data_IF_172182999524
#
_entry.id   IF_172182999524
#
_cell.length_a   1.000
_cell.length_b   1.000
_cell.length_c   1.000
_cell.angle_alpha   90.00
_cell.angle_beta   90.00
_cell.angle_gamma   90.00
#
_symmetry.space_group_name_H-M   'P 1'
#
loop_
_entity.id
_entity.type
_entity.pdbx_description
1 polymer ?
#
# COMPACT_ATOMS: atom_id res chain seq x y z
N UNK A 1 4.13 20.65 15.71
CA UNK A 1 3.16 19.94 14.50
C UNK A 1 2.50 20.54 13.56
N UNK A 2 2.87 21.94 12.66
CA UNK A 2 2.46 22.60 12.04
C UNK A 2 2.88 22.99 10.79
N UNK A 3 4.26 22.72 10.01
CA UNK A 3 4.87 22.96 9.41
C UNK A 3 4.85 22.08 7.71
N UNK A 4 4.37 20.74 7.78
CA UNK A 4 3.97 20.02 6.50
C UNK A 4 2.83 20.08 5.92
N UNK A 5 1.94 20.89 6.83
CA UNK A 5 0.19 20.73 6.18
C UNK A 5 0.37 21.98 5.43
N UNK A 6 1.11 22.66 5.63
CA UNK A 6 1.47 24.10 4.98
C UNK A 6 1.71 23.71 3.49
N UNK A 7 2.43 22.84 3.56
CA UNK A 7 3.55 22.74 2.21
C UNK A 7 2.91 22.37 1.13
N UNK A 8 1.95 21.06 1.54
CA UNK A 8 0.84 20.31 0.46
C UNK A 8 -0.40 21.28 -0.14
N UNK A 9 -0.87 22.73 0.91
CA UNK A 9 -1.69 23.67 0.77
C UNK A 9 -1.11 24.54 -0.17
N UNK A 10 0.27 24.86 -0.41
CA UNK A 10 0.70 26.00 -0.83
C UNK A 10 1.35 25.98 -2.33
N UNK A 11 1.42 23.78 -2.47
CA UNK A 11 1.59 23.41 -3.27
C UNK A 11 0.69 23.62 -4.83
N UNK A 12 -0.77 23.26 -3.85
CA UNK A 12 -2.12 23.28 -4.79
C UNK A 12 -2.31 24.91 -5.23
N UNK A 13 -1.87 25.94 -4.27
CA UNK A 13 -2.20 26.91 -4.86
C UNK A 13 -1.24 27.72 -5.77
N UNK A 14 0.15 27.13 -5.93
CA UNK A 14 1.00 27.62 -6.60
C UNK A 14 0.66 26.92 -8.13
N UNK A 15 0.14 25.73 -8.23
CA UNK A 15 0.02 25.09 -9.33
C UNK A 15 -1.33 25.68 -10.21
N UNK A 16 -3.19 26.50 -9.14
CA UNK A 16 -3.70 27.13 -10.01
C UNK A 16 -3.05 28.23 -10.56
N UNK A 17 -2.28 29.18 -10.04
CA UNK A 17 -1.63 30.59 -10.90
C UNK A 17 -1.02 29.94 -11.86
N UNK A 18 -0.35 28.58 -12.39
CA UNK A 18 0.31 28.04 -13.66
C UNK A 18 -0.22 27.91 -14.65
N UNK A 19 -1.62 27.54 -14.32
CA UNK A 19 -2.34 27.23 -15.83
C UNK A 19 -3.28 28.10 -16.04
N UNK A 20 -3.67 29.21 -15.23
CA UNK A 20 -4.20 30.53 -15.76
C UNK A 20 -3.13 31.28 -16.66
N UNK A 21 -1.93 31.08 -17.19
CA UNK A 21 -0.99 31.53 -18.34
C UNK A 21 -0.84 30.63 -19.38
N UNK A 22 -1.36 29.21 -19.32
CA UNK A 22 -1.30 28.60 -20.47
C UNK A 22 -2.76 28.91 -21.43
N UNK A 23 -3.78 28.90 -20.75
CA UNK A 23 -4.86 29.07 -21.42
C UNK A 23 -4.82 30.44 -22.18
N UNK A 24 -4.24 31.26 -22.19
CA UNK A 24 -3.55 32.79 -23.12
C UNK A 24 -3.35 32.15 -24.29
N UNK A 25 -2.59 31.23 -24.84
CA UNK A 25 -1.59 31.22 -25.98
C UNK A 25 -2.20 30.16 -26.96
N UNK A 26 -3.27 29.90 -27.18
CA UNK A 26 -4.12 29.10 -28.56
C UNK A 26 -5.25 30.12 -28.74
N UNK A 27 -5.50 30.92 -29.59
CA UNK A 27 -5.71 31.98 -30.46
C UNK A 27 -4.91 32.21 -31.86
N UNK A 28 -4.72 31.00 -32.84
CA UNK A 28 -4.82 31.26 -34.00
C UNK A 28 -6.17 31.44 -35.04
N UNK A 29 -6.15 33.10 -35.14
CA UNK A 29 -7.17 33.46 -35.70
C UNK A 29 -7.20 33.02 -37.60
N UNK A 30 -7.59 32.04 -37.83
CA UNK A 30 -8.37 32.17 -39.16
C UNK A 30 -9.61 33.25 -39.66
N UNK A 31 -9.03 33.87 -40.50
CA UNK A 31 -9.72 34.61 -41.25
C UNK A 31 -11.52 34.06 -42.37
N UNK A 32 -11.95 34.27 -41.98
CA UNK A 32 -13.50 34.41 -42.69
C UNK A 32 -14.08 35.29 -42.82
N UNK A 33 -14.49 36.41 -43.46
CA UNK A 33 -15.23 37.82 -43.50
C UNK A 33 -16.71 36.81 -44.21
N UNK A 34 -17.97 36.78 -43.31
CA UNK A 34 -19.01 37.04 -44.27
C UNK A 34 -19.98 37.66 -43.06
N UNK A 35 -20.99 38.37 -43.44
CA UNK A 35 -22.19 39.72 -43.25
C UNK A 35 -23.22 38.86 -42.62
N UNK A 36 -23.50 39.86 -41.63
CA UNK A 36 -25.14 40.56 -41.60
C UNK A 36 -26.67 39.58 -40.82
N UNK A 37 -26.97 40.08 -39.75
CA UNK A 37 -28.43 40.19 -39.31
C UNK A 37 -28.97 39.56 -38.00
N UNK A 38 -29.71 39.84 -37.59
CA UNK A 38 -30.61 39.26 -36.34
C UNK A 38 -30.43 38.61 -35.27
N UNK A 39 -30.61 39.67 -34.03
CA UNK A 39 -31.66 39.31 -33.06
C UNK A 39 -31.64 37.62 -33.00
N UNK A 40 -30.70 37.15 -32.00
CA UNK A 40 -31.63 36.11 -31.33
C UNK A 40 -30.77 36.18 -29.94
N UNK A 41 -31.89 36.54 -29.02
CA UNK A 41 -31.76 36.18 -27.45
C UNK A 41 -30.48 35.24 -27.20
N UNK A 42 -29.24 35.15 -27.11
CA UNK A 42 -28.61 33.96 -26.51
C UNK A 42 -29.05 34.26 -24.55
N UNK A 43 -30.27 33.16 -24.17
CA UNK A 43 -30.43 32.98 -23.02
C UNK A 43 -29.64 32.27 -21.95
N UNK A 44 -28.77 32.94 -21.49
CA UNK A 44 -27.91 32.93 -20.93
C UNK A 44 -27.87 31.85 -19.62
N UNK A 45 -28.06 30.73 -19.97
CA UNK A 45 -28.15 29.16 -18.94
C UNK A 45 -27.44 29.88 -17.89
N UNK A 46 -27.56 30.46 -16.88
CA UNK A 46 -27.12 30.56 -15.20
C UNK A 46 -26.34 29.95 -14.48
N UNK A 47 -26.18 28.66 -15.06
CA UNK A 47 -25.22 27.57 -14.74
C UNK A 47 -24.42 27.04 -15.02
N UNK A 48 -24.05 27.57 -16.60
CA UNK A 48 -23.26 27.04 -17.46
C UNK A 48 -21.93 26.52 -17.14
N UNK A 49 -21.17 27.59 -16.65
CA UNK A 49 -19.72 28.18 -16.45
C UNK A 49 -18.85 27.09 -15.05
N UNK A 50 -20.33 26.72 -13.85
CA UNK A 50 -20.00 26.28 -12.70
C UNK A 50 -20.17 24.60 -13.00
N UNK A 51 -20.90 24.04 -13.26
CA UNK A 51 -20.93 22.67 -13.22
C UNK A 51 -19.78 22.46 -14.16
N UNK A 52 -19.82 22.80 -15.54
CA UNK A 52 -18.12 22.39 -15.77
C UNK A 52 -17.19 22.81 -15.57
N UNK A 53 -17.08 23.38 -14.26
CA UNK A 53 -15.56 23.59 -13.31
C UNK A 53 -16.14 22.40 -12.60
N UNK A 54 -17.02 22.15 -12.25
CA UNK A 54 -17.35 21.10 -10.68
C UNK A 54 -17.05 19.28 -10.95
N UNK A 55 -17.29 19.48 -12.82
CA UNK A 55 -17.07 18.07 -12.97
C UNK A 55 -16.08 17.95 -13.63
N UNK A 56 -15.34 18.96 -14.31
CA UNK A 56 -13.72 19.05 -14.08
C UNK A 56 -12.95 18.60 -13.21
N UNK A 57 -13.15 19.44 -11.63
CA UNK A 57 -12.40 18.95 -10.99
C UNK A 57 -12.42 17.53 -10.33
N UNK A 58 -13.85 17.30 -10.39
CA UNK A 58 -14.33 15.97 -9.85
C UNK A 58 -13.10 14.90 -11.09
N UNK A 59 -13.77 15.37 -12.12
CA UNK A 59 -12.98 14.31 -12.67
C UNK A 59 -11.16 13.76 -12.51
N UNK A 60 -10.35 14.96 -11.96
CA UNK A 60 -9.11 15.53 -11.65
C UNK A 60 -9.17 15.02 -10.79
N UNK A 61 -9.40 15.08 -9.57
CA UNK A 61 -9.45 14.56 -8.13
C UNK A 61 -9.74 13.32 -8.22
N UNK A 62 -10.97 12.86 -8.67
CA UNK A 62 -10.89 11.08 -9.50
C UNK A 62 -10.05 10.18 -9.91
N UNK A 63 -8.89 11.11 -10.95
CA UNK A 63 -8.02 10.68 -11.40
C UNK A 63 -6.87 10.84 -10.68
N UNK A 64 -6.50 11.69 -10.08
CA UNK A 64 -5.34 11.84 -8.77
C UNK A 64 -5.00 10.65 -7.95
N UNK A 65 -6.57 10.64 -7.75
CA UNK A 65 -6.78 9.27 -6.68
C UNK A 65 -6.67 8.36 -6.67
N UNK A 66 -6.74 8.10 -7.99
CA UNK A 66 -7.10 6.90 -8.87
C UNK A 66 -5.64 6.25 -8.75
N UNK A 67 -4.53 7.54 -9.60
CA UNK A 67 -3.13 6.86 -9.80
C UNK A 67 -2.63 6.57 -8.35
N UNK A 68 -2.47 7.84 -7.44
CA UNK A 68 -2.51 7.54 -5.85
C UNK A 68 -2.43 6.10 -5.36
N UNK A 69 -3.93 5.72 -5.58
CA UNK A 69 -4.27 4.43 -4.41
C UNK A 69 -3.64 3.56 -5.69
N UNK A 70 -3.25 3.35 -6.91
CA UNK A 70 -2.51 2.44 -7.83
C UNK A 70 -1.20 2.32 -7.11
N UNK A 71 -0.60 3.32 -7.13
CA UNK A 71 0.83 3.57 -6.68
C UNK A 71 0.49 3.27 -4.97
N UNK A 72 -0.10 3.51 -4.20
CA UNK A 72 -0.19 2.74 -3.20
C UNK A 72 -0.19 0.99 -3.00
N UNK A 73 -1.28 0.80 -3.84
CA UNK A 73 -1.25 -0.94 -3.71
C UNK A 73 -0.13 -1.32 -4.34
N UNK A 74 0.35 -0.79 -5.28
CA UNK A 74 2.21 -1.65 -5.51
C UNK A 74 3.06 -1.14 -5.11
N UNK A 75 2.94 -0.38 -3.71
CA UNK A 75 4.29 -0.11 -2.74
C UNK A 75 3.74 -1.01 -1.50
N UNK A 76 2.61 -1.24 -1.25
CA UNK A 76 2.12 -2.76 -0.38
C UNK A 76 2.28 -3.90 -1.02
N UNK A 77 2.06 -3.92 -1.81
CA UNK A 77 2.90 -5.40 -2.65
C UNK A 77 3.95 -5.54 -3.02
N UNK A 78 5.01 -4.33 -3.03
CA UNK A 78 6.34 -4.71 -3.41
C UNK A 78 6.92 -4.97 -1.81
N UNK A 79 6.39 -4.36 -0.98
CA UNK A 79 7.26 -4.09 0.33
C UNK A 79 6.78 -5.72 0.62
N UNK A 80 5.55 -6.20 0.45
CA UNK A 80 5.11 -7.43 1.17
C UNK A 80 6.29 -8.67 0.13
N UNK A 81 6.23 -8.53 -0.88
CA UNK A 81 7.14 -9.24 -1.80
C UNK A 81 8.51 -9.22 -1.46
N UNK A 82 9.48 -8.24 -1.28
CA UNK A 82 10.28 -8.19 -0.99
C UNK A 82 10.85 -8.90 0.76
N UNK A 83 9.94 -8.76 1.99
CA UNK A 83 10.16 -9.42 2.86
C UNK A 83 9.60 -10.61 2.75
N UNK A 84 9.21 -11.42 1.84
CA UNK A 84 8.82 -13.06 1.67
C UNK A 84 9.80 -13.46 0.83
N UNK A 85 10.79 -12.65 -0.35
CA UNK A 85 11.95 -13.41 -0.67
C UNK A 85 12.82 -13.17 0.45
N UNK A 86 13.13 -12.08 1.37
CA UNK A 86 14.38 -12.29 2.66
C UNK A 86 14.21 -13.19 3.27
N UNK A 87 12.80 -13.53 3.55
CA UNK A 87 12.16 -14.56 4.62
C UNK A 87 12.84 -16.21 3.63
N UNK A 88 12.46 -16.52 2.64
CA UNK A 88 12.83 -17.34 1.64
C UNK A 88 14.16 -17.85 1.76
N UNK A 89 14.50 -16.42 1.32
CA UNK A 89 16.40 -16.91 1.20
C UNK A 89 16.93 -16.60 2.73
N UNK A 90 16.59 -16.48 3.87
CA UNK A 90 16.67 -16.86 5.31
C UNK A 90 16.52 -18.47 5.25
N UNK A 91 15.25 -18.95 5.11
CA UNK A 91 15.21 -20.40 5.71
C UNK A 91 16.28 -21.29 4.86
N UNK A 92 16.01 -20.78 3.35
CA UNK A 92 16.78 -21.93 2.81
C UNK A 92 18.54 -21.94 2.62
N UNK A 93 19.15 -20.63 3.38
CA UNK A 93 20.62 -20.88 3.42
C UNK A 93 20.42 -21.60 4.29
N UNK A 94 19.94 -20.87 6.00
CA UNK A 94 20.21 -21.79 6.81
C UNK A 94 19.88 -23.73 6.64
N UNK A 95 18.43 -23.98 5.74
CA UNK A 95 18.18 -25.96 5.47
C UNK A 95 19.90 -26.23 4.54
N UNK A 96 19.90 -25.19 3.42
CA UNK A 96 21.30 -25.93 3.36
C UNK A 96 22.36 -26.31 4.07
N UNK A 97 23.23 -25.23 4.87
CA UNK A 97 24.38 -25.48 5.43
C UNK A 97 23.78 -26.55 6.94
N UNK A 98 22.37 -26.87 7.23
CA UNK A 98 22.61 -28.00 8.27
C UNK A 98 22.59 -29.16 7.57
N UNK A 99 22.06 -29.15 5.48
CA UNK A 99 21.63 -30.18 4.94
C UNK A 99 22.99 -30.96 4.52
N UNK A 100 24.05 -30.44 4.60
CA UNK A 100 25.37 -30.70 4.58
C UNK A 100 26.27 -31.58 5.40
N UNK A 101 25.77 -30.74 6.60
CA UNK A 101 26.23 -31.62 8.12
C UNK A 101 24.98 -33.12 8.45
N UNK A 102 23.97 -32.64 8.10
CA UNK A 102 22.68 -33.44 8.02
C UNK A 102 23.41 -34.67 7.45
N UNK A 103 23.37 -34.54 6.39
CA UNK A 103 23.88 -35.97 5.21
C UNK A 103 25.57 -36.91 5.79
N UNK A 104 26.22 -35.57 5.69
CA UNK A 104 27.90 -36.35 6.04
C UNK A 104 27.52 -37.40 7.82
N UNK A 105 26.56 -36.93 8.92
CA UNK A 105 26.41 -37.37 9.97
C UNK A 105 25.26 -38.56 9.13
N UNK A 106 24.31 -38.43 8.34
CA UNK A 106 23.93 -39.79 7.81
C UNK A 106 24.72 -40.91 7.53
N UNK A 107 25.28 -40.57 6.66
CA UNK A 107 26.52 -41.84 5.83
C UNK A 107 27.48 -42.22 7.12
N UNK A 108 27.80 -41.69 7.88
CA UNK A 108 28.74 -42.34 8.71
C UNK A 108 27.63 -43.57 9.93
N UNK A 109 26.64 -42.49 10.12
CA UNK A 109 25.82 -43.44 11.05
C UNK A 109 24.85 -44.94 10.46
N UNK A 110 24.93 -44.53 8.65
CA UNK A 110 24.18 -45.85 7.86
C UNK A 110 25.63 -46.83 8.20
N UNK A 111 26.70 -46.46 7.98
CA UNK A 111 27.94 -47.31 7.97
C UNK A 111 27.99 -47.63 9.70
N UNK A 112 27.66 -47.54 10.07
CA UNK A 112 27.93 -47.74 12.11
C UNK A 112 26.72 -47.96 12.75
N UNK A 113 25.64 -48.75 12.33
CA UNK A 113 24.40 -49.03 12.94
C UNK A 113 24.35 -48.92 14.62
N UNK A 114 25.57 -49.57 15.10
CA UNK A 114 25.49 -49.77 17.15
C UNK A 114 25.84 -48.42 17.41
N UNK A 115 26.50 -47.35 16.46
CA UNK A 115 26.67 -45.92 17.51
C UNK A 115 25.65 -44.97 17.80
N UNK A 116 24.32 -45.20 16.93
CA UNK A 116 23.23 -44.85 17.15
C UNK A 116 22.07 -45.28 16.51
N UNK A 117 21.73 -46.16 17.87
CA UNK A 117 20.81 -47.13 17.10
C UNK A 117 18.88 -45.90 17.07
N UNK A 118 19.46 -44.97 17.77
CA UNK A 118 18.22 -44.26 17.91
C UNK A 118 18.07 -43.49 16.37
N UNK A 119 18.75 -42.99 15.92
CA UNK A 119 19.04 -42.03 14.82
C UNK A 119 18.09 -42.76 13.68
N UNK A 120 17.12 -41.41 13.34
CA UNK A 120 15.92 -41.46 12.86
C UNK A 120 16.31 -39.94 11.87
N UNK A 121 16.72 -40.15 10.63
CA UNK A 121 17.17 -38.86 9.97
C UNK A 121 15.53 -37.87 9.25
N UNK A 122 14.82 -38.94 9.69
CA UNK A 122 13.30 -37.91 9.34
C UNK A 122 12.89 -37.30 10.44
N UNK A 123 12.76 -37.82 11.27
CA UNK A 123 12.24 -37.34 12.78
C UNK A 123 13.64 -36.08 13.01
N UNK A 124 14.40 -36.27 12.85
CA UNK A 124 16.01 -35.02 13.34
C UNK A 124 15.56 -33.97 12.05
N UNK A 125 15.34 -34.34 10.86
CA UNK A 125 15.07 -33.20 9.53
C UNK A 125 13.44 -32.56 9.89
N UNK A 126 12.59 -33.26 10.69
CA UNK A 126 11.45 -32.68 10.92
C UNK A 126 12.03 -31.59 12.36
N UNK A 127 12.17 -32.10 13.08
CA UNK A 127 12.49 -31.34 14.24
C UNK A 127 13.50 -29.83 13.86
N UNK A 128 14.48 -30.21 13.32
CA UNK A 128 14.82 -29.16 12.66
C UNK A 128 14.34 -27.89 11.91
N UNK A 129 13.22 -28.31 11.01
CA UNK A 129 12.89 -27.25 10.09
C UNK A 129 11.48 -26.62 11.00
N UNK A 130 10.71 -27.38 11.98
CA UNK A 130 10.16 -27.07 13.31
C UNK A 130 11.04 -26.05 14.17
N UNK A 131 12.02 -26.02 14.08
CA UNK A 131 12.84 -25.30 15.00
C UNK A 131 13.32 -23.93 14.02
N UNK A 132 13.52 -23.87 13.04
CA UNK A 132 13.70 -23.62 11.91
C UNK A 132 12.50 -22.06 11.60
N UNK A 133 11.24 -22.91 11.67
CA UNK A 133 10.05 -22.37 11.74
C UNK A 133 9.85 -21.19 12.53
N UNK A 134 10.09 -21.95 13.51
CA UNK A 134 10.20 -21.52 14.90
C UNK A 134 11.04 -19.93 14.99
N UNK A 135 12.15 -19.52 14.71
CA UNK A 135 13.42 -18.68 14.21
C UNK A 135 12.16 -17.43 13.18
N UNK A 136 11.31 -17.82 12.20
CA UNK A 136 10.64 -16.72 11.19
C UNK A 136 9.51 -16.48 11.38
N UNK A 137 8.99 -16.85 13.15
CA UNK A 137 7.12 -17.08 13.33
C UNK A 137 6.89 -15.65 13.20
N UNK A 138 7.88 -15.04 13.69
CA UNK A 138 7.56 -13.71 14.08
C UNK A 138 7.78 -13.00 12.74
N UNK A 139 8.15 -12.81 12.11
CA UNK A 139 8.42 -12.32 10.84
C UNK A 139 6.89 -12.70 9.83
N UNK A 140 6.78 -14.19 9.75
CA UNK A 140 5.24 -14.22 9.38
C UNK A 140 4.21 -14.06 9.70
N UNK A 141 4.15 -13.38 10.91
CA UNK A 141 3.07 -13.43 11.80
C UNK A 141 2.62 -11.49 11.21
N UNK A 142 4.30 -10.49 11.18
CA UNK A 142 3.85 -9.40 11.01
C UNK A 142 3.75 -9.10 9.45
N UNK A 143 4.03 -10.29 8.93
CA UNK A 143 3.68 -10.24 7.13
C UNK A 143 2.25 -10.41 6.74
N UNK A 144 1.26 -11.64 7.49
CA UNK A 144 0.10 -11.76 8.07
C UNK A 144 -0.46 -10.28 8.08
N UNK A 145 -0.33 -9.63 9.23
CA UNK A 145 -0.53 -8.86 9.84
C UNK A 145 -0.66 -7.10 8.65
N UNK A 146 0.90 -7.00 8.11
CA UNK A 146 0.95 -6.14 7.30
C UNK A 146 -0.16 -6.32 6.06
N UNK A 147 -0.50 -7.43 5.65
CA UNK A 147 -1.44 -7.91 3.73
C UNK A 147 -2.67 -7.36 4.63
N UNK A 148 -3.42 -7.46 5.88
CA UNK A 148 -4.33 -6.97 6.49
C UNK A 148 -4.66 -5.70 6.55
N UNK A 149 -3.34 -5.35 7.15
CA UNK A 149 -3.60 -3.47 7.24
C UNK A 149 -3.37 -2.45 6.15
N UNK A 150 -3.16 -3.56 5.37
CA UNK A 150 -2.68 -2.53 3.36
C UNK A 150 -4.19 -3.16 2.92
N UNK A 151 -4.65 -4.17 2.49
CA UNK A 151 -5.45 -3.99 2.37
C UNK A 151 -6.67 -3.51 2.77
N UNK A 152 -7.04 -3.01 4.09
CA UNK A 152 -8.17 -2.00 4.84
C UNK A 152 -7.66 -0.80 4.50
N UNK A 153 -6.35 -0.33 4.21
CA UNK A 153 -5.88 1.09 4.14
C UNK A 153 -6.15 1.36 2.71
N UNK A 154 -6.13 0.16 1.53
CA UNK A 154 -5.99 0.29 0.20
C UNK A 154 -7.79 0.76 0.07
N UNK A 155 -8.87 -0.31 0.61
CA UNK A 155 -10.41 -0.25 0.43
C UNK A 155 -10.59 1.10 1.15
N UNK A 156 -10.27 1.67 1.79
CA UNK A 156 -10.46 3.21 2.53
C UNK A 156 -10.09 4.25 1.33
N UNK A 157 -9.40 4.43 0.86
CA UNK A 157 -8.63 4.98 -0.25
C UNK A 157 -9.39 4.79 -1.34
N UNK A 158 -9.87 3.03 -1.68
CA UNK A 158 -10.70 3.45 -3.33
C UNK A 158 -12.17 3.79 -2.54
N UNK A 159 -12.78 3.90 -1.21
CA UNK A 159 -14.06 4.07 -1.01
C UNK A 159 -14.35 5.59 -1.26
N UNK A 160 -12.95 6.53 -0.81
CA UNK A 160 -13.13 7.61 -0.69
C UNK A 160 -12.73 8.40 -2.38
N UNK A 161 -12.25 7.62 -2.93
CA UNK A 161 -12.04 7.77 -4.26
C UNK A 161 -13.51 7.73 -5.17
N UNK A 162 -13.94 6.63 -5.20
CA UNK A 162 -15.79 6.14 -4.84
C UNK A 162 -16.70 7.69 -5.13
N UNK A 163 -16.42 7.85 -3.34
CA UNK A 163 -17.43 8.91 -3.32
C UNK A 163 -17.21 10.16 -3.97
N UNK A 164 -15.79 10.37 -4.12
CA UNK A 164 -15.84 11.77 -4.68
C UNK A 164 -16.13 11.58 -5.93
N UNK A 165 -16.00 10.64 -7.04
CA UNK A 165 -16.59 9.98 -8.40
C UNK A 165 -18.40 10.47 -8.21
N UNK A 166 -18.99 9.68 -7.13
CA UNK A 166 -20.38 10.12 -7.03
C UNK A 166 -21.03 11.56 -7.05
N UNK A 167 -19.99 12.14 -6.07
CA UNK A 167 -20.19 13.20 -5.61
C UNK A 167 -21.56 14.62 -6.19
N UNK A 168 -20.71 14.61 -7.38
CA UNK A 168 -21.79 15.78 -8.60
C UNK A 168 -23.36 15.00 -8.59
N UNK A 169 -23.68 13.83 -8.97
CA UNK A 169 -24.63 12.97 -8.67
C UNK A 169 -25.41 13.13 -7.67
N UNK A 170 -24.52 13.45 -6.77
CA UNK A 170 -25.34 12.86 -5.08
C UNK A 170 -26.06 14.41 -5.12
N UNK A 171 -24.83 16.01 -5.34
CA UNK A 171 -25.46 16.82 -4.92
C UNK A 171 -26.70 17.46 -5.91
N UNK A 172 -26.35 17.15 -7.27
CA UNK A 172 -27.88 17.54 -8.22
C UNK A 172 -28.81 16.24 -7.70
N UNK A 173 -28.84 15.44 -7.06
CA UNK A 173 -30.53 14.71 -6.32
C UNK A 173 -30.68 15.38 -5.38
N UNK A 174 -31.88 16.50 -5.40
CA UNK A 174 -32.32 17.18 -4.75
C UNK A 174 -32.99 16.75 -3.88
N UNK A 175 -33.35 15.16 -3.48
CA UNK A 175 -33.89 14.27 -2.31
C UNK A 175 -33.20 13.85 -1.44
N UNK A 176 -31.62 14.52 -1.25
CA UNK A 176 -30.78 13.94 -0.29
C UNK A 176 -30.24 14.76 0.73
N UNK A 177 -31.01 15.45 1.29
CA UNK A 177 -31.02 16.72 2.54
C UNK A 177 -30.96 15.43 3.59
N UNK A 178 -31.33 14.11 3.50
CA UNK A 178 -31.79 13.06 4.43
C UNK A 178 -30.47 11.95 4.21
N UNK A 179 -29.39 11.60 3.07
CA UNK A 179 -28.71 11.06 2.83
C UNK A 179 -27.06 11.45 3.73
N UNK A 180 -26.87 12.99 3.88
CA UNK A 180 -25.84 13.47 3.81
C UNK A 180 -26.06 13.97 5.46
N UNK A 181 -27.54 14.20 6.24
CA UNK A 181 -27.43 14.54 7.31
C UNK A 181 -26.62 13.27 8.20
N UNK A 182 -26.47 12.26 8.18
CA UNK A 182 -25.73 11.79 9.43
C UNK A 182 -24.22 12.44 9.05
N UNK A 183 -23.67 13.27 8.39
CA UNK A 183 -22.32 13.93 8.02
C UNK A 183 -22.53 15.62 8.58
N UNK A 184 -23.78 15.56 9.16
CA UNK A 184 -24.24 16.96 9.60
C UNK A 184 -24.17 17.76 8.65
N UNK A 185 -24.39 17.95 7.52
CA UNK A 185 -24.28 18.61 6.48
C UNK A 185 -25.94 19.35 5.73
N UNK A 186 -26.22 20.12 6.14
CA UNK A 186 -27.75 20.55 5.42
C UNK A 186 -26.99 21.58 3.95
N UNK A 187 -28.06 21.34 3.09
CA UNK A 187 -27.46 22.39 1.94
C UNK A 187 -28.41 23.51 1.55
N UNK A 188 -27.57 24.46 1.35
CA UNK A 188 -29.23 25.66 1.04
C UNK A 188 -28.98 25.78 -1.03
N UNK A 189 -28.01 25.13 -1.25
CA UNK A 189 -27.40 24.96 -2.64
C UNK A 189 -26.89 24.19 -3.68
N UNK A 190 -27.18 23.28 -4.55
CA UNK A 190 -26.23 22.60 -4.89
C UNK A 190 -24.43 22.60 -5.19
N UNK A 191 -23.71 23.54 -5.13
CA UNK A 191 -22.60 24.47 -5.19
C UNK A 191 -22.07 24.35 -3.65
N UNK A 192 -22.76 24.69 -2.59
CA UNK A 192 -22.32 24.35 -1.46
C UNK A 192 -22.41 23.21 -1.07
N UNK A 193 -23.37 21.75 -1.58
CA UNK A 193 -23.37 20.37 -1.55
C UNK A 193 -21.58 19.78 -1.76
N UNK A 194 -21.38 20.58 -3.20
CA UNK A 194 -20.09 19.64 -4.11
C UNK A 194 -18.93 21.01 -2.97
N UNK A 195 -18.81 21.74 -3.05
CA UNK A 195 -17.70 22.18 -2.27
C UNK A 195 -17.17 21.81 -0.99
N UNK A 196 -18.51 21.70 0.03
CA UNK A 196 -18.18 21.08 1.44
C UNK A 196 -17.92 19.79 0.93
N UNK A 197 -18.71 18.84 0.63
CA UNK A 197 -18.65 17.38 0.27
C UNK A 197 -17.10 17.15 -0.04
N UNK A 198 -16.79 17.95 -1.29
CA UNK A 198 -15.27 17.64 -2.02
C UNK A 198 -14.02 17.79 -0.58
N UNK A 199 -14.25 18.60 0.05
CA UNK A 199 -13.55 19.47 0.98
C UNK A 199 -13.32 17.69 1.86
N UNK A 200 -14.41 17.89 2.47
CA UNK A 200 -14.33 16.33 3.51
C UNK A 200 -13.86 15.06 3.36
N UNK A 201 -14.14 14.78 1.72
CA UNK A 201 -13.95 13.75 1.38
C UNK A 201 -12.26 14.15 1.16
N UNK A 202 -11.69 15.09 0.40
CA UNK A 202 -9.92 15.54 0.65
C UNK A 202 -9.84 15.02 1.70
N UNK A 203 -9.95 15.52 2.76
CA UNK A 203 -9.34 15.76 3.87
C UNK A 203 -9.36 13.79 4.86
N UNK A 204 -10.56 13.45 4.39
CA UNK A 204 -10.89 11.96 4.42
C UNK A 204 -9.79 11.32 3.88
N UNK A 205 -9.40 11.79 2.65
CA UNK A 205 -8.53 10.89 2.06
C UNK A 205 -7.38 11.17 1.82
N UNK A 206 -6.58 12.48 2.50
CA UNK A 206 -5.51 12.97 2.97
C UNK A 206 -4.95 11.77 4.27
N UNK A 207 -5.93 11.72 5.28
CA UNK A 207 -6.05 10.68 6.12
C UNK A 207 -5.38 9.63 5.79
N UNK A 208 -6.25 8.70 5.26
CA UNK A 208 -6.04 7.70 4.37
C UNK A 208 -4.41 7.04 4.37
N UNK A 209 -4.45 8.52 3.08
CA UNK A 209 -2.95 7.70 2.79
C UNK A 209 -1.87 8.71 3.50
N UNK A 210 -2.34 9.29 4.69
CA UNK A 210 -1.25 9.39 5.72
C UNK A 210 -0.85 8.09 6.54
N UNK A 211 -2.01 7.46 6.91
CA UNK A 211 -1.74 6.27 7.67
C UNK A 211 -1.78 5.10 6.67
N UNK A 212 -2.04 4.95 5.86
CA UNK A 212 -0.86 4.12 4.87
C UNK A 212 0.35 4.23 4.58
N UNK A 213 1.13 5.46 4.76
CA UNK A 213 2.18 5.81 4.65
C UNK A 213 3.03 5.47 5.49
N UNK A 214 2.60 5.81 6.75
CA UNK A 214 3.04 4.88 7.99
C UNK A 214 2.86 3.79 8.31
N UNK A 215 1.99 3.30 7.87
CA UNK A 215 1.80 1.57 7.74
C UNK A 215 3.46 0.99 6.89
N UNK A 216 3.52 1.94 5.62
CA UNK A 216 4.57 1.62 4.78
C UNK A 216 6.10 1.41 5.58
N UNK A 217 6.14 2.60 6.26
CA UNK A 217 7.56 3.05 6.89
C UNK A 217 7.99 2.45 7.93
N UNK A 218 6.56 1.96 8.79
CA UNK A 218 6.59 1.18 10.28
C UNK A 218 6.87 -0.09 9.65
N UNK A 219 6.15 -0.78 8.27
CA UNK A 219 6.53 -2.37 8.33
C UNK A 219 8.58 -2.44 7.54
N UNK A 220 8.63 -1.52 6.75
CA UNK A 220 9.76 -1.28 6.10
C UNK A 220 11.00 -1.68 7.57
N UNK A 221 10.72 -0.91 8.10
CA UNK A 221 11.73 -0.89 10.27
C UNK A 221 11.51 -2.02 10.96
N UNK A 222 10.34 -2.43 11.10
CA UNK A 222 10.07 -3.95 11.75
C UNK A 222 10.05 -4.70 10.84
N UNK A 223 10.22 -4.61 9.53
CA UNK A 223 10.92 -6.19 9.07
C UNK A 223 12.13 -6.17 8.78
N UNK A 224 13.31 -5.39 9.11
CA UNK A 224 14.32 -4.99 8.92
C UNK A 224 14.83 -5.67 10.64
N UNK A 225 14.38 -4.84 11.85
CA UNK A 225 14.61 -5.64 12.95
C UNK A 225 14.03 -6.99 13.03
N UNK A 226 13.08 -7.32 12.46
CA UNK A 226 12.88 -8.86 12.79
C UNK A 226 13.82 -9.81 12.00
N UNK A 227 13.98 -9.42 10.38
CA UNK A 227 14.69 -10.41 9.62
C UNK A 227 16.55 -10.29 10.52
N UNK A 228 16.53 -9.45 11.29
CA UNK A 228 17.87 -9.59 11.78
C UNK A 228 18.20 -10.25 13.02
N UNK A 229 16.90 -10.23 13.63
CA UNK A 229 16.53 -11.15 15.06
C UNK A 229 16.09 -12.31 14.74
N UNK A 230 15.09 -13.17 13.01
CA UNK A 230 15.69 -14.11 12.51
C UNK A 230 16.21 -14.77 12.09
N UNK A 231 17.53 -13.91 11.07
CA UNK A 231 19.00 -14.47 11.32
C UNK A 231 19.65 -14.90 12.07
N UNK A 232 19.98 -13.80 13.56
CA UNK A 232 20.56 -14.47 14.45
C UNK A 232 19.83 -15.90 15.24
N UNK A 233 19.06 -16.17 15.03
CA UNK A 233 17.65 -16.88 15.16
C UNK A 233 18.41 -18.20 14.71
N UNK A 234 18.18 -17.97 13.50
CA UNK A 234 18.57 -19.42 12.75
C UNK A 234 19.96 -19.93 12.25
N UNK A 235 20.74 -18.99 12.77
CA UNK A 235 22.41 -19.04 12.96
C UNK A 235 23.12 -20.03 14.06
N UNK A 236 22.51 -18.94 15.28
CA UNK A 236 22.30 -20.12 16.09
C UNK A 236 22.01 -21.65 16.50
N UNK A 237 20.68 -22.22 15.37
CA UNK A 237 20.18 -23.05 14.82
C UNK A 237 21.29 -23.84 14.49
N UNK A 238 21.91 -23.30 13.20
CA UNK A 238 22.66 -23.84 12.25
C UNK A 238 23.61 -24.39 13.10
N UNK A 239 24.65 -23.40 14.00
CA UNK A 239 25.76 -23.32 14.24
C UNK A 239 25.20 -24.49 15.75
N UNK A 240 24.06 -24.92 16.41
CA UNK A 240 23.97 -25.86 17.68
C UNK A 240 23.47 -27.18 16.69
N UNK A 241 23.10 -27.26 15.48
CA UNK A 241 22.80 -28.35 14.72
C UNK A 241 23.90 -29.28 14.29
N UNK A 242 24.54 -28.02 13.47
CA UNK A 242 26.20 -28.90 13.55
C UNK A 242 26.75 -29.33 14.31
N UNK A 243 27.15 -28.20 15.39
CA UNK A 243 28.26 -29.07 16.40
C UNK A 243 27.56 -30.51 17.19
N UNK A 244 25.96 -30.21 17.34
CA UNK A 244 25.12 -31.70 17.80
C UNK A 244 25.83 -32.70 16.62
N UNK A 245 25.46 -32.77 15.53
CA UNK A 245 26.04 -33.85 14.52
C UNK A 245 27.62 -34.55 13.88
N UNK A 246 28.24 -33.20 14.59
CA UNK A 246 29.84 -33.31 14.97
C UNK A 246 29.98 -33.96 15.94
N UNK A 247 29.62 -33.83 17.16
CA UNK A 247 29.76 -34.92 18.29
C UNK A 247 28.87 -35.87 18.00
N UNK A 248 28.11 -36.50 17.22
CA UNK A 248 27.70 -37.79 17.02
C UNK A 248 28.37 -38.24 15.70
N UNK A 249 29.05 -37.93 14.60
CA UNK A 249 29.79 -38.58 14.23
C UNK A 249 31.48 -38.50 14.89
N UNK A 250 31.89 -37.94 16.21
CA UNK A 250 32.90 -38.19 17.08
C UNK A 250 32.98 -39.23 17.28
N UNK A 251 31.49 -39.55 17.66
CA UNK A 251 31.71 -40.66 18.65
C UNK A 251 31.66 -42.36 18.19
N UNK A 252 30.86 -42.29 16.99
CA UNK A 252 31.16 -43.24 15.88
C UNK A 252 32.33 -43.65 15.01
N UNK A 253 33.32 -42.80 15.26
CA UNK A 253 34.73 -43.25 14.30
C UNK A 253 35.36 -43.60 15.74
#
# INVERSE_FOLDING_TARGET
>A
MGRTIQILSVLLLTWAYAQAQISSNTNSITETTETADSTETTETTEYGPINMVVDQLSNMAVNISDQTSTQLQANIERTLANILDDLEALTANAMAEMSIAIDDTNQVLLGNPKCNAAWNLQDFTLNVTDELRGCTEQLSNMIATYRAEGQQALAKVQSLVQQMAQLPIVCQSQQMGVALAPMGISFDNSNTCFLRGIAVINQGLAEAMHNASMLLVRMRRLAQDEMARSQQCSDALVAQVTEYLRVQRANCS
#
